data_IF_275218941344
#
_entry.id   IF_275218941344
#
_cell.length_a   1.000
_cell.length_b   1.000
_cell.length_c   1.000
_cell.angle_alpha   90.00
_cell.angle_beta   90.00
_cell.angle_gamma   90.00
#
_symmetry.space_group_name_H-M   'P 1'
#
loop_
_entity.id
_entity.type
_entity.pdbx_description
1 polymer ?
#
# COMPACT_ATOMS: atom_id res chain seq x y z
N UNK A 1 6.48 37.99 -8.89
CA UNK A 1 4.78 38.58 -10.12
C UNK A 1 3.96 37.84 -9.21
N UNK A 2 2.92 37.58 -9.35
CA UNK A 2 1.37 37.02 -8.37
C UNK A 2 0.63 37.09 -9.93
N UNK A 3 0.49 35.58 -10.58
CA UNK A 3 -0.79 34.69 -11.28
C UNK A 3 -2.27 35.94 -10.83
N UNK A 4 -2.95 36.19 -11.77
CA UNK A 4 -4.09 36.87 -12.21
C UNK A 4 -4.88 35.27 -11.48
N UNK A 5 -6.22 35.30 -11.33
CA UNK A 5 -7.22 34.23 -11.27
C UNK A 5 -7.45 33.24 -13.11
N UNK A 6 -7.45 34.15 -14.12
CA UNK A 6 -7.40 33.46 -14.89
C UNK A 6 -5.74 32.86 -15.34
N UNK A 7 -4.76 33.85 -15.42
CA UNK A 7 -3.67 32.77 -14.47
C UNK A 7 -3.15 31.65 -14.22
N UNK A 8 -3.65 31.72 -13.16
CA UNK A 8 -3.53 30.35 -12.59
C UNK A 8 -4.40 28.86 -13.25
N UNK A 9 -5.72 29.39 -13.63
CA UNK A 9 -6.88 27.92 -14.30
C UNK A 9 -6.24 28.12 -15.60
N UNK A 10 -5.53 29.01 -16.18
CA UNK A 10 -4.62 28.49 -17.73
C UNK A 10 -3.25 27.33 -17.40
N UNK A 11 -2.57 28.31 -16.04
CA UNK A 11 -1.44 27.35 -15.25
C UNK A 11 -1.68 25.70 -15.52
N UNK A 12 -2.69 25.44 -14.44
CA UNK A 12 -3.12 24.35 -14.27
C UNK A 12 -3.64 23.76 -15.57
N UNK A 13 -4.55 23.94 -16.58
CA UNK A 13 -4.83 23.46 -18.21
C UNK A 13 -3.80 23.32 -18.41
N UNK A 14 -2.45 24.15 -18.32
CA UNK A 14 -1.72 23.96 -19.45
C UNK A 14 -0.52 22.63 -19.12
N UNK A 15 -0.59 22.31 -17.77
CA UNK A 15 0.44 21.05 -17.33
C UNK A 15 -0.41 20.10 -17.52
N UNK A 16 -1.75 20.27 -17.43
CA UNK A 16 -2.58 18.43 -18.14
C UNK A 16 -2.06 18.58 -19.63
N UNK A 17 -2.06 19.62 -20.47
CA UNK A 17 -1.45 19.82 -22.07
C UNK A 17 0.05 18.78 -21.83
N UNK A 18 0.82 19.55 -20.97
CA UNK A 18 2.42 19.26 -20.91
C UNK A 18 2.92 17.88 -20.51
N UNK A 19 1.78 17.46 -19.30
CA UNK A 19 1.67 16.15 -19.26
C UNK A 19 1.61 14.71 -20.38
N UNK A 20 0.60 15.43 -20.82
CA UNK A 20 0.10 14.44 -22.08
C UNK A 20 0.87 14.27 -23.49
N UNK A 21 1.91 15.36 -23.66
CA UNK A 21 2.89 15.53 -24.23
C UNK A 21 4.11 14.97 -24.10
N UNK A 22 4.39 14.71 -23.07
CA UNK A 22 5.36 14.06 -22.32
C UNK A 22 5.12 12.76 -22.26
N UNK A 23 3.65 12.02 -22.04
CA UNK A 23 3.95 10.49 -21.94
C UNK A 23 3.34 10.52 -23.62
N UNK A 24 2.96 11.00 -24.21
CA UNK A 24 2.75 10.45 -25.60
C UNK A 24 3.85 10.63 -25.72
N UNK A 25 5.20 11.01 -25.76
CA UNK A 25 7.02 11.08 -26.06
C UNK A 25 7.40 10.08 -25.72
N UNK A 26 7.34 9.54 -24.19
CA UNK A 26 7.76 8.60 -23.39
C UNK A 26 7.39 7.14 -24.24
N UNK A 27 5.79 7.24 -24.46
CA UNK A 27 5.43 5.75 -25.39
C UNK A 27 5.92 5.68 -26.99
N UNK A 28 6.40 6.81 -27.52
CA UNK A 28 7.08 6.90 -28.89
C UNK A 28 8.01 6.24 -28.86
N UNK A 29 8.83 6.56 -27.91
CA UNK A 29 10.53 6.29 -27.35
C UNK A 29 10.48 4.57 -26.89
N UNK A 30 9.72 4.18 -26.06
CA UNK A 30 9.39 2.76 -25.35
C UNK A 30 8.97 1.82 -26.85
N UNK A 31 8.58 2.49 -27.96
CA UNK A 31 8.31 1.91 -29.35
C UNK A 31 9.67 1.42 -30.03
N UNK A 32 10.69 2.31 -29.69
CA UNK A 32 12.00 2.35 -30.26
C UNK A 32 13.14 1.39 -29.15
N UNK A 33 12.50 0.49 -28.09
CA UNK A 33 13.23 -0.08 -27.42
C UNK A 33 13.21 -1.37 -27.83
N UNK A 34 14.05 -2.23 -28.48
CA UNK A 34 14.23 -3.10 -28.69
C UNK A 34 13.59 -4.52 -28.14
N UNK A 35 12.02 -4.30 -28.49
CA UNK A 35 11.24 -5.31 -28.33
C UNK A 35 11.15 -5.33 -27.06
N UNK A 36 11.56 -5.36 -25.34
CA UNK A 36 11.08 -5.57 -24.14
C UNK A 36 10.49 -4.22 -23.36
N UNK A 37 9.09 -4.81 -23.44
CA UNK A 37 8.59 -3.63 -22.86
C UNK A 37 8.43 -3.46 -21.18
N UNK A 38 8.73 -2.03 -20.77
CA UNK A 38 9.29 -2.02 -19.60
C UNK A 38 7.53 -1.47 -18.01
N UNK A 39 7.59 -1.88 -17.38
CA UNK A 39 6.79 -1.43 -16.44
C UNK A 39 7.62 -1.46 -14.80
N UNK A 40 7.32 -0.02 -14.44
CA UNK A 40 7.44 0.72 -13.80
C UNK A 40 6.71 0.45 -11.76
N UNK A 41 7.10 -0.40 -10.92
CA UNK A 41 6.86 -0.60 -9.69
C UNK A 41 6.91 0.81 -8.64
N UNK A 42 5.92 1.61 -8.27
CA UNK A 42 6.19 2.50 -7.34
C UNK A 42 7.23 2.09 -5.99
N UNK A 43 8.15 2.70 -5.89
CA UNK A 43 8.49 2.20 -3.95
C UNK A 43 8.87 2.72 -3.06
N UNK A 44 8.88 2.60 -1.97
CA UNK A 44 8.79 3.62 -0.81
C UNK A 44 8.66 3.14 0.50
N UNK A 45 9.41 3.42 1.59
CA UNK A 45 9.40 2.72 2.62
C UNK A 45 8.12 2.29 3.07
N UNK A 46 7.11 2.64 3.03
CA UNK A 46 5.89 2.54 3.91
C UNK A 46 5.35 1.48 2.32
N UNK A 47 5.94 1.61 1.30
CA UNK A 47 5.35 0.81 0.24
C UNK A 47 6.31 -0.13 -0.10
N UNK A 48 6.93 -0.89 0.12
CA UNK A 48 7.84 -1.88 0.06
C UNK A 48 7.01 -2.80 -1.38
N UNK A 49 7.92 -2.77 -2.67
CA UNK A 49 7.64 -3.55 -3.63
C UNK A 49 8.86 -4.91 -3.33
N UNK A 50 9.06 -5.32 -2.54
CA UNK A 50 9.32 -6.72 -1.83
C UNK A 50 8.36 -7.90 -2.30
N UNK A 51 7.00 -7.61 -2.12
CA UNK A 51 6.28 -9.27 -2.06
C UNK A 51 5.81 -9.84 -3.45
N UNK A 52 5.73 -8.18 -4.42
CA UNK A 52 5.70 -8.00 -5.96
C UNK A 52 7.20 -8.63 -6.54
N UNK A 53 8.16 -8.08 -6.39
CA UNK A 53 9.43 -8.83 -6.39
C UNK A 53 9.75 -9.70 -6.19
N UNK A 54 9.52 -10.87 -4.93
CA UNK A 54 9.29 -11.92 -4.57
C UNK A 54 8.52 -12.83 -5.49
N UNK A 55 7.23 -12.89 -6.02
CA UNK A 55 6.44 -12.78 -6.92
C UNK A 55 7.32 -13.01 -8.07
N UNK A 56 7.59 -12.24 -8.74
CA UNK A 56 8.11 -11.98 -10.16
C UNK A 56 9.05 -12.85 -10.48
N UNK A 57 10.12 -12.95 -9.51
CA UNK A 57 11.79 -13.64 -9.04
C UNK A 57 10.59 -15.13 -9.87
N UNK A 58 9.71 -15.77 -9.11
CA UNK A 58 9.51 -16.99 -8.89
C UNK A 58 9.16 -17.24 -10.85
N UNK A 59 9.47 -16.25 -11.45
CA UNK A 59 9.06 -16.67 -12.99
C UNK A 59 10.16 -16.68 -13.70
N UNK A 60 11.40 -16.61 -12.96
CA UNK A 60 12.47 -16.04 -13.89
C UNK A 60 12.98 -16.82 -14.62
N UNK A 61 13.09 -16.33 -16.38
CA UNK A 61 12.72 -17.41 -17.73
C UNK A 61 11.82 -17.29 -18.27
N UNK A 62 10.24 -17.03 -18.06
CA UNK A 62 9.43 -17.18 -18.63
C UNK A 62 8.68 -16.31 -19.09
N UNK A 63 9.29 -14.61 -18.38
CA UNK A 63 8.60 -13.69 -19.56
C UNK A 63 10.38 -12.95 -19.84
N UNK A 64 10.52 -12.88 -21.48
CA UNK A 64 11.63 -12.12 -21.41
C UNK A 64 11.01 -11.08 -22.09
N UNK A 65 9.82 -10.75 -22.05
CA UNK A 65 9.60 -9.44 -22.83
C UNK A 65 8.95 -8.44 -21.63
N UNK A 66 8.98 -8.80 -20.83
CA UNK A 66 8.73 -7.44 -19.56
C UNK A 66 9.73 -7.09 -18.82
N UNK A 67 10.61 -5.88 -18.88
CA UNK A 67 11.64 -5.72 -17.41
C UNK A 67 10.64 -4.77 -16.59
N UNK A 68 10.81 -5.34 -15.32
CA UNK A 68 10.57 -4.30 -14.09
C UNK A 68 11.59 -3.51 -13.47
N UNK A 69 10.94 -2.04 -13.80
CA UNK A 69 12.01 -1.12 -13.09
C UNK A 69 11.15 -0.74 -12.02
N UNK A 70 12.41 0.07 -10.96
CA UNK A 70 12.21 -0.05 -9.58
C UNK A 70 12.03 1.91 -9.94
N UNK A 71 10.93 2.68 -8.92
CA UNK A 71 10.52 3.78 -9.30
C UNK A 71 10.60 4.51 -7.68
N UNK A 72 11.54 5.22 -7.29
CA UNK A 72 11.47 5.66 -5.86
C UNK A 72 10.13 7.17 -6.17
N UNK A 73 9.53 6.79 -4.75
CA UNK A 73 8.49 7.65 -4.48
C UNK A 73 8.61 8.43 -3.42
N UNK A 74 7.48 9.25 -2.89
CA UNK A 74 7.82 10.09 -1.66
C UNK A 74 6.78 9.41 -0.78
N UNK A 75 6.73 9.42 0.39
CA UNK A 75 5.36 9.13 1.11
C UNK A 75 4.18 9.66 1.33
N UNK A 76 4.44 11.26 1.78
CA UNK A 76 3.68 12.25 2.08
C UNK A 76 2.38 12.10 1.21
N UNK A 77 1.26 12.44 1.94
CA UNK A 77 -0.11 11.78 1.80
C UNK A 77 -0.18 12.52 -0.04
N UNK A 78 -0.36 13.76 -0.51
CA UNK A 78 -0.64 14.92 -0.87
C UNK A 78 0.77 14.02 -2.49
N UNK A 79 1.60 14.25 -2.38
CA UNK A 79 2.45 12.98 -3.64
C UNK A 79 2.14 12.05 -3.73
N UNK A 80 1.40 10.96 -2.92
CA UNK A 80 1.04 9.48 -2.92
C UNK A 80 -0.60 9.52 -4.02
N UNK A 81 -1.15 10.91 -3.44
CA UNK A 81 -2.90 10.71 -3.96
C UNK A 81 -2.44 11.04 -5.38
N UNK A 82 -1.37 12.04 -5.78
CA UNK A 82 -1.39 12.41 -6.63
C UNK A 82 -1.04 11.83 -7.53
N UNK A 83 -0.03 10.58 -7.61
CA UNK A 83 0.60 9.63 -7.95
C UNK A 83 -0.23 8.50 -8.16
N UNK A 84 -1.27 8.33 -7.40
CA UNK A 84 -2.44 7.34 -7.99
C UNK A 84 -3.62 7.40 -8.51
N UNK A 85 -3.63 8.94 -8.82
CA UNK A 85 -4.09 9.63 -9.70
C UNK A 85 -3.92 9.54 -11.07
N UNK A 86 -2.56 9.71 -11.37
CA UNK A 86 -1.76 9.75 -11.92
C UNK A 86 -0.85 8.20 -12.78
N UNK A 87 -1.48 7.00 -12.75
CA UNK A 87 -0.87 5.77 -12.82
C UNK A 87 -0.56 5.65 -14.06
N UNK A 88 0.16 5.18 -14.78
CA UNK A 88 0.69 5.28 -16.08
C UNK A 88 1.85 6.00 -16.42
N UNK A 89 1.93 6.92 -15.79
CA UNK A 89 2.69 8.68 -16.21
C UNK A 89 4.07 7.93 -15.81
N UNK A 90 4.91 8.65 -14.81
CA UNK A 90 6.18 8.12 -14.02
C UNK A 90 5.86 6.77 -13.27
N UNK A 91 4.64 6.67 -13.02
CA UNK A 91 4.57 4.86 -11.57
C UNK A 91 3.60 4.39 -12.33
N UNK A 92 3.88 3.18 -13.27
CA UNK A 92 2.63 2.13 -13.69
C UNK A 92 2.23 1.56 -12.91
N UNK A 93 2.53 1.27 -11.51
CA UNK A 93 1.79 0.91 -10.13
C UNK A 93 2.52 1.14 -9.31
N UNK A 94 1.60 0.29 -8.07
CA UNK A 94 2.24 0.40 -6.67
C UNK A 94 1.66 -0.65 -5.88
N UNK A 95 2.04 -1.40 -4.90
CA UNK A 95 1.95 -2.68 -4.08
C UNK A 95 1.72 -1.24 -2.48
N UNK A 96 0.55 -1.70 -2.28
CA UNK A 96 -0.09 -1.00 -1.05
C UNK A 96 -1.38 -2.00 -0.41
N UNK A 97 -1.37 -1.61 0.95
CA UNK A 97 -2.57 -1.71 1.64
C UNK A 97 -3.89 -0.56 0.87
N UNK A 98 -4.78 -1.59 1.00
CA UNK A 98 -6.02 -0.76 0.22
C UNK A 98 -7.57 -1.66 1.06
N UNK A 99 -8.58 -0.51 1.50
CA UNK A 99 -9.56 -0.72 1.18
C UNK A 99 -10.51 -1.04 -0.05
N UNK A 100 -11.13 -1.95 0.11
CA UNK A 100 -12.24 -2.61 -1.13
C UNK A 100 -12.96 -2.03 -1.60
N UNK A 101 -12.77 -1.31 -3.19
CA UNK A 101 -13.76 0.06 -3.38
C UNK A 101 -13.44 1.56 -3.14
N UNK A 102 -12.28 1.54 -2.49
CA UNK A 102 -11.73 2.98 -1.40
C UNK A 102 -11.68 4.00 -3.41
N UNK A 103 -10.66 3.19 -4.38
CA UNK A 103 -9.93 3.27 -5.45
C UNK A 103 -11.00 3.54 -6.67
N UNK A 104 -12.44 2.39 -6.72
CA UNK A 104 -12.85 2.04 -7.67
C UNK A 104 -12.95 3.22 -9.03
N UNK A 105 -13.06 4.56 -8.55
CA UNK A 105 -13.40 5.71 -9.75
C UNK A 105 -11.85 6.44 -10.09
N UNK A 106 -10.86 6.01 -9.49
CA UNK A 106 -9.50 6.43 -9.93
C UNK A 106 -8.46 5.39 -10.28
N UNK A 107 -8.48 4.46 -9.97
CA UNK A 107 -7.56 3.40 -10.25
C UNK A 107 -7.91 1.52 -10.13
N UNK A 108 -7.73 1.10 -11.00
CA UNK A 108 -8.00 -0.97 -10.79
C UNK A 108 -7.46 -1.31 -9.62
N UNK A 109 -7.69 -2.35 -8.60
CA UNK A 109 -7.04 -3.23 -8.03
C UNK A 109 -6.98 -4.45 -8.11
N UNK A 110 -6.09 -4.51 -7.67
CA UNK A 110 -5.96 -6.45 -7.67
C UNK A 110 -5.35 -6.79 -6.15
N UNK A 111 -6.27 -7.71 -5.43
CA UNK A 111 -6.07 -7.88 -4.18
C UNK A 111 -5.19 -9.02 -4.32
N UNK A 112 -4.07 -9.25 -3.82
CA UNK A 112 -3.34 -10.50 -3.33
C UNK A 112 -3.28 -10.91 -2.35
N UNK A 113 -3.54 -10.35 -1.21
CA UNK A 113 -3.31 -11.05 0.00
C UNK A 113 -4.10 -10.24 0.71
N UNK A 114 -4.87 -11.32 2.31
CA UNK A 114 -5.30 -10.18 3.03
C UNK A 114 -5.00 -10.31 4.53
N UNK A 115 -4.58 -9.78 5.53
CA UNK A 115 -4.17 -10.14 6.68
C UNK A 115 -4.88 -8.98 8.24
N UNK A 116 -5.40 -9.68 9.08
CA UNK A 116 -6.09 -9.00 10.07
C UNK A 116 -5.04 -7.88 10.53
N UNK A 117 -5.72 -6.85 11.32
CA UNK A 117 -5.07 -5.90 11.56
C UNK A 117 -4.75 -5.93 13.06
N UNK A 118 -3.70 -5.41 13.17
CA UNK A 118 -2.50 -5.70 14.36
C UNK A 118 -2.19 -4.18 15.03
N UNK A 119 -1.65 -4.48 16.42
CA UNK A 119 -1.21 -3.49 16.52
C UNK A 119 0.53 -3.07 17.10
N UNK A 120 0.65 -2.28 16.63
CA UNK A 120 2.23 -2.06 16.49
C UNK A 120 2.77 -1.32 18.31
N UNK A 121 3.28 -1.83 18.74
CA UNK A 121 3.83 -1.97 19.85
C UNK A 121 5.07 -1.46 20.47
N UNK A 122 5.45 -0.74 20.99
CA UNK A 122 6.88 -0.33 21.05
C UNK A 122 7.78 -1.42 21.46
N UNK A 123 9.36 -1.50 21.32
CA UNK A 123 9.84 -2.83 21.97
C UNK A 123 9.64 -3.05 23.44
N UNK A 124 10.21 -1.83 24.16
CA UNK A 124 10.58 -1.41 25.41
C UNK A 124 8.62 -1.70 26.19
N UNK A 125 7.37 -1.84 26.05
CA UNK A 125 6.15 -2.13 26.39
C UNK A 125 5.90 -3.33 26.62
N UNK A 126 5.17 -4.00 27.74
CA UNK A 126 4.89 -5.10 28.17
C UNK A 126 4.12 -5.74 27.71
N UNK A 127 3.03 -5.42 26.78
CA UNK A 127 2.43 -6.09 25.60
C UNK A 127 3.03 -6.35 24.60
N UNK A 128 4.73 -5.92 24.35
CA UNK A 128 5.15 -6.26 22.81
C UNK A 128 5.47 -7.47 23.09
N UNK A 129 6.02 -8.57 24.45
CA UNK A 129 5.97 -10.08 24.38
C UNK A 129 5.03 -10.61 24.52
N UNK A 130 3.62 -10.77 23.98
CA UNK A 130 2.51 -11.35 23.72
C UNK A 130 2.36 -11.56 22.07
N UNK A 131 1.62 -12.45 22.36
CA UNK A 131 1.67 -13.40 20.71
C UNK A 131 0.67 -12.81 20.27
N UNK A 132 -0.83 -12.66 20.86
CA UNK A 132 -2.10 -12.20 20.81
C UNK A 132 -2.52 -11.10 21.96
N UNK A 133 -3.19 -10.25 21.45
CA UNK A 133 -3.86 -9.10 22.45
C UNK A 133 -5.34 -9.40 22.07
N UNK A 134 -5.81 -9.13 23.72
CA UNK A 134 -7.73 -9.07 23.70
C UNK A 134 -7.40 -7.56 23.98
N UNK A 135 -9.22 -7.20 23.67
CA UNK A 135 -9.44 -5.73 23.67
C UNK A 135 -8.79 -5.34 25.36
N UNK A 136 -8.97 -6.24 26.05
CA UNK A 136 -8.90 -6.25 27.61
C UNK A 136 -7.52 -5.76 27.86
N UNK A 137 -6.59 -6.57 27.05
CA UNK A 137 -5.10 -6.22 27.12
C UNK A 137 -4.75 -4.90 27.11
N UNK A 138 -5.61 -4.22 26.11
CA UNK A 138 -5.33 -2.79 25.79
C UNK A 138 -5.78 -1.70 26.52
N UNK A 139 -6.67 -1.93 27.15
CA UNK A 139 -6.99 -1.38 28.36
C UNK A 139 -6.02 -0.26 29.27
N UNK A 140 -6.24 1.14 28.98
CA UNK A 140 -5.25 1.88 29.82
C UNK A 140 -4.16 2.89 29.16
N UNK A 141 -4.29 1.63 27.77
CA UNK A 141 -3.45 2.55 26.95
C UNK A 141 -3.91 3.35 26.00
N UNK A 142 -2.90 4.24 25.64
CA UNK A 142 -3.39 4.95 24.25
C UNK A 142 -2.65 4.46 23.18
N UNK A 143 -3.49 4.74 21.60
CA UNK A 143 -3.35 4.20 20.57
C UNK A 143 -3.92 5.23 19.59
N UNK A 144 -2.65 5.50 18.91
CA UNK A 144 -3.01 6.25 17.54
C UNK A 144 -3.61 5.12 16.24
N UNK A 145 -4.47 6.19 16.08
CA UNK A 145 -5.16 5.77 14.88
C UNK A 145 -5.86 6.48 13.75
N UNK A 146 -5.76 6.32 12.41
CA UNK A 146 -6.51 6.93 11.45
C UNK A 146 -7.87 7.50 12.03
N UNK A 147 -7.68 9.11 11.48
CA UNK A 147 -9.03 9.33 11.38
C UNK A 147 -10.26 9.03 10.45
N UNK A 148 -11.07 8.81 10.65
CA UNK A 148 -12.33 8.09 10.09
C UNK A 148 -12.10 8.46 8.34
N UNK A 149 -12.08 7.64 7.95
CA UNK A 149 -11.83 7.92 6.09
C UNK A 149 -12.23 6.86 5.18
N UNK A 150 -13.54 5.63 5.99
CA UNK A 150 -14.44 4.33 5.40
C UNK A 150 -13.80 3.76 4.95
N UNK A 151 -12.75 2.70 6.08
CA UNK A 151 -12.20 1.37 5.48
C UNK A 151 -12.04 0.59 7.00
N UNK A 152 -11.34 0.01 6.75
CA UNK A 152 -11.89 -1.16 7.89
C UNK A 152 -10.46 -0.91 9.27
N UNK A 153 -9.80 0.61 8.98
CA UNK A 153 -9.73 1.33 10.44
C UNK A 153 -10.38 1.79 11.32
N UNK A 154 -11.94 2.64 10.39
CA UNK A 154 -12.93 2.57 11.29
C UNK A 154 -13.95 1.65 12.03
N UNK A 155 -13.66 0.22 11.09
CA UNK A 155 -14.37 -1.14 12.10
C UNK A 155 -13.37 -1.28 13.46
N UNK A 156 -12.07 -1.10 13.16
CA UNK A 156 -11.30 -2.00 14.74
C UNK A 156 -11.70 0.10 15.32
N UNK A 157 -11.64 1.36 15.01
CA UNK A 157 -12.06 1.86 15.86
C UNK A 157 -13.04 1.71 16.78
N UNK A 158 -14.05 1.55 15.62
CA UNK A 158 -15.74 1.45 16.07
C UNK A 158 -15.61 0.27 17.76
N UNK A 159 -14.77 -0.86 17.31
CA UNK A 159 -14.44 -1.47 18.43
C UNK A 159 -14.01 -1.07 19.55
N UNK A 160 -12.71 -0.32 19.32
CA UNK A 160 -11.86 0.01 20.43
C UNK A 160 -12.74 1.14 21.25
N UNK A 161 -13.53 1.90 20.62
CA UNK A 161 -14.27 3.10 21.47
C UNK A 161 -15.38 2.07 22.35
N UNK A 162 -15.99 0.98 21.94
CA UNK A 162 -16.56 0.20 22.94
C UNK A 162 -15.68 -0.32 24.17
N UNK A 163 -14.30 0.08 24.49
CA UNK A 163 -13.99 0.24 25.61
C UNK A 163 -13.51 1.82 25.96
N UNK A 164 -14.16 2.32 26.92
CA UNK A 164 -14.10 3.61 27.24
C UNK A 164 -12.44 3.58 28.65
N UNK A 165 -11.49 2.36 28.67
CA UNK A 165 -10.54 2.64 29.03
C UNK A 165 -9.70 2.62 27.78
N UNK A 166 -9.50 2.78 27.24
CA UNK A 166 -8.74 3.09 25.80
C UNK A 166 -8.61 4.45 25.41
N UNK A 167 -7.15 5.06 25.49
CA UNK A 167 -7.45 6.67 24.66
C UNK A 167 -7.05 6.91 23.57
N UNK A 168 -8.14 6.81 22.03
CA UNK A 168 -7.41 7.22 21.02
C UNK A 168 -7.24 8.31 20.26
N UNK A 169 -6.13 7.97 19.75
CA UNK A 169 -5.15 9.19 19.19
C UNK A 169 -6.12 9.55 17.88
N UNK A 170 -6.02 10.87 17.11
CA UNK A 170 -6.07 10.45 15.70
C UNK A 170 -5.04 11.03 15.37
N UNK A 171 -4.50 10.25 13.84
CA UNK A 171 -3.52 10.33 12.60
C UNK A 171 -4.67 11.03 11.74
N UNK A 172 -3.77 11.87 11.14
CA UNK A 172 -4.18 12.40 9.68
C UNK A 172 -3.69 11.28 8.49
N UNK A 173 -2.04 10.82 8.56
CA UNK A 173 -2.01 9.75 7.79
C UNK A 173 -0.35 9.32 8.94
N UNK A 174 0.13 8.19 8.13
CA UNK A 174 1.03 7.16 8.06
C UNK A 174 2.15 8.42 7.80
N UNK A 175 3.64 8.70 8.42
CA UNK A 175 4.69 9.00 7.96
C UNK A 175 5.93 8.50 8.95
N UNK A 176 7.05 8.97 8.55
CA UNK A 176 8.19 8.33 9.28
C UNK A 176 7.53 8.82 10.75
N UNK A 177 7.34 10.35 10.90
CA UNK A 177 7.42 10.54 12.51
C UNK A 177 6.65 10.12 13.52
N UNK A 178 5.22 9.82 12.54
CA UNK A 178 4.16 8.77 13.61
C UNK A 178 4.92 7.98 14.17
N UNK A 179 5.49 6.70 13.73
CA UNK A 179 6.27 5.86 14.02
C UNK A 179 6.64 6.13 15.36
N UNK A 180 7.58 7.49 14.67
CA UNK A 180 9.01 7.80 15.83
C UNK A 180 8.58 7.87 17.22
N UNK A 181 7.06 9.02 17.29
CA UNK A 181 6.86 9.81 18.22
C UNK A 181 5.88 8.23 18.94
N UNK A 182 5.47 6.95 18.78
CA UNK A 182 4.73 5.95 19.51
C UNK A 182 6.16 5.24 19.45
N UNK A 183 7.10 4.98 18.89
CA UNK A 183 8.23 4.64 19.59
C UNK A 183 8.45 5.05 21.27
N UNK A 184 8.31 6.89 20.94
CA UNK A 184 9.42 7.37 22.11
C UNK A 184 7.75 7.51 23.17
N UNK A 185 6.67 7.71 23.09
CA UNK A 185 5.80 7.77 23.80
C UNK A 185 5.08 6.80 24.85
N UNK A 186 5.58 5.93 24.41
CA UNK A 186 4.56 4.27 24.33
C UNK A 186 3.27 4.52 24.09
N UNK A 187 2.81 5.41 23.02
CA UNK A 187 1.59 5.04 22.10
C UNK A 187 1.53 3.94 21.73
N UNK A 188 0.68 3.17 21.73
CA UNK A 188 0.65 2.20 20.88
C UNK A 188 -0.14 2.77 19.23
N UNK A 189 -0.03 2.07 18.08
CA UNK A 189 -0.21 2.56 16.73
C UNK A 189 -1.01 1.39 16.18
N UNK A 190 -2.50 1.73 15.49
CA UNK A 190 -2.97 1.04 14.51
C UNK A 190 -2.05 0.88 12.99
N UNK A 191 -1.62 -0.14 12.52
CA UNK A 191 -0.50 0.14 10.92
C UNK A 191 -1.20 -0.55 10.63
N UNK A 192 -0.77 -0.64 9.01
CA UNK A 192 -0.96 -1.60 8.19
C UNK A 192 0.21 -3.22 7.92
N UNK A 193 -0.27 -4.51 8.47
CA UNK A 193 0.56 -4.85 8.56
C UNK A 193 1.54 -5.13 8.03
N UNK A 194 1.39 -4.92 6.64
CA UNK A 194 2.55 -5.41 5.85
C UNK A 194 3.71 -4.71 6.12
N UNK A 195 3.98 -3.66 7.31
CA UNK A 195 4.98 -2.76 7.73
C UNK A 195 5.68 -3.32 8.57
N UNK A 196 5.56 -4.86 9.06
CA UNK A 196 6.87 -5.49 9.97
C UNK A 196 7.42 -5.04 10.11
N UNK A 197 8.32 -4.85 8.93
CA UNK A 197 10.00 -4.91 8.31
C UNK A 197 10.48 -3.35 8.42
N UNK A 198 9.50 -2.44 8.28
CA UNK A 198 9.56 -0.88 8.10
C UNK A 198 10.35 -0.49 9.53
N UNK A 199 10.10 -1.37 10.96
CA UNK A 199 10.70 -0.31 11.75
C UNK A 199 11.07 -1.20 12.78
N UNK A 200 12.45 -1.29 13.03
CA UNK A 200 12.73 -1.99 14.09
C UNK A 200 12.23 -1.58 15.65
N UNK A 201 11.80 -0.11 15.74
CA UNK A 201 12.05 -0.47 17.05
C UNK A 201 10.05 -0.57 17.50
N UNK A 202 9.04 -0.94 16.81
CA UNK A 202 8.02 -1.42 16.95
C UNK A 202 7.41 -3.10 16.61
N UNK A 203 7.25 -3.23 17.15
CA UNK A 203 7.00 -4.97 16.91
C UNK A 203 5.35 -4.93 16.89
N UNK A 204 4.92 -5.70 15.76
CA UNK A 204 2.96 -6.19 15.43
C UNK A 204 3.05 -7.29 16.21
N UNK A 205 1.84 -7.20 17.09
CA UNK A 205 1.42 -7.96 17.96
C UNK A 205 -0.27 -7.96 17.18
N UNK A 206 -0.49 -9.22 17.15
CA UNK A 206 -1.72 -10.14 16.47
C UNK A 206 -2.78 -9.11 17.82
N UNK A 207 -4.37 -9.00 17.10
CA UNK A 207 -5.21 -9.06 18.13
C UNK A 207 -6.59 -9.63 17.90
N UNK A 208 -7.21 -10.36 18.94
CA UNK A 208 -8.24 -11.04 19.35
C UNK A 208 -9.37 -10.39 18.63
N UNK A 209 -9.73 -9.69 17.50
CA UNK A 209 -10.59 -8.78 17.49
C UNK A 209 -12.26 -9.59 17.33
N UNK A 210 -13.15 -9.01 17.76
CA UNK A 210 -14.58 -9.70 18.22
C UNK A 210 -14.77 -9.73 16.98
N UNK A 211 -14.93 -9.26 15.44
CA UNK A 211 -15.21 -9.74 14.29
C UNK A 211 -14.04 -9.42 13.25
N UNK A 212 -14.07 -10.05 11.85
CA UNK A 212 -12.64 -9.97 11.09
C UNK A 212 -12.85 -8.59 10.96
N UNK A 213 -11.35 -7.82 11.28
CA UNK A 213 -10.86 -6.92 11.10
C UNK A 213 -9.58 -7.21 9.89
N UNK A 214 -10.04 -6.83 8.54
CA UNK A 214 -9.09 -7.44 7.56
C UNK A 214 -8.82 -6.63 6.67
N UNK A 215 -7.53 -6.23 6.52
CA UNK A 215 -6.79 -5.05 5.63
C UNK A 215 -6.40 -6.32 4.15
N UNK A 216 -6.82 -5.49 2.84
CA UNK A 216 -6.16 -6.00 1.94
C UNK A 216 -4.95 -5.61 1.35
N UNK A 217 -4.41 -6.49 0.81
CA UNK A 217 -2.92 -6.12 0.09
C UNK A 217 -3.07 -6.50 -1.42
N UNK A 218 -1.60 -5.60 -2.09
CA UNK A 218 -1.57 -6.11 -3.65
C UNK A 218 -1.63 -4.91 -4.17
N UNK A 219 -1.79 -5.03 -5.90
CA UNK A 219 -1.43 -3.75 -6.56
C UNK A 219 -2.80 -2.65 -6.87
N UNK A 220 -2.19 -1.25 -6.85
CA UNK A 220 -2.82 -0.37 -7.59
C UNK A 220 -2.50 -0.07 -9.01
N UNK A 221 -3.28 -0.09 -10.18
CA UNK A 221 -2.86 0.24 -11.62
C UNK A 221 -3.67 1.12 -12.56
N UNK A 222 -3.33 1.73 -13.50
CA UNK A 222 -4.37 2.61 -14.09
C UNK A 222 -5.68 2.31 -14.76
N UNK A 223 -7.07 2.89 -14.42
CA UNK A 223 -8.12 2.45 -14.94
C UNK A 223 -7.67 1.85 -16.69
N UNK A 224 -6.93 2.73 -17.24
CA UNK A 224 -6.87 2.70 -19.08
C UNK A 224 -5.12 1.60 -18.83
N UNK A 225 -5.32 0.45 -17.90
CA UNK A 225 -3.97 -0.11 -18.41
C UNK A 225 -3.61 -0.26 -19.46
N UNK A 226 -2.10 -0.25 -20.04
CA UNK A 226 -1.68 -0.22 -21.56
C UNK A 226 -1.21 -2.30 -21.01
N UNK A 227 -1.20 -2.75 -22.75
CA UNK A 227 -1.28 -4.24 -23.04
C UNK A 227 0.01 -4.86 -21.91
N UNK A 228 1.22 -4.06 -21.51
CA UNK A 228 2.38 -4.25 -21.22
C UNK A 228 1.86 -4.64 -19.69
N UNK A 229 1.30 -3.81 -18.92
CA UNK A 229 0.49 -3.46 -17.58
C UNK A 229 -0.85 -4.52 -17.29
N UNK A 230 -0.98 -4.84 -18.07
CA UNK A 230 -2.06 -5.85 -17.79
C UNK A 230 -1.53 -7.07 -18.08
N UNK A 231 -0.36 -7.79 -18.50
CA UNK A 231 0.14 -8.95 -19.14
C UNK A 231 0.80 -9.12 -17.71
N UNK A 232 0.82 -7.72 -17.20
CA UNK A 232 2.05 -8.50 -15.86
C UNK A 232 0.70 -8.28 -14.67
N UNK A 233 -0.22 -7.74 -14.58
CA UNK A 233 -1.16 -7.65 -13.62
C UNK A 233 -1.84 -9.10 -13.39
N UNK A 234 -2.25 -9.60 -14.91
CA UNK A 234 -2.28 -11.19 -14.94
C UNK A 234 -1.44 -12.10 -14.35
N UNK A 235 -0.05 -11.61 -14.71
CA UNK A 235 0.84 -12.89 -14.39
C UNK A 235 1.44 -12.56 -12.79
N UNK A 236 0.90 -11.70 -12.44
CA UNK A 236 1.24 -11.64 -10.54
C UNK A 236 -0.09 -12.40 -10.02
N UNK A 237 -0.85 -12.18 -10.39
CA UNK A 237 -2.53 -13.06 -10.15
C UNK A 237 -2.56 -14.25 -10.08
N UNK A 238 -1.56 -14.88 -11.33
CA UNK A 238 -1.25 -16.26 -11.42
C UNK A 238 -0.54 -17.32 -10.54
N UNK A 239 0.88 -15.88 -10.30
CA UNK A 239 1.60 -16.60 -9.01
C UNK A 239 1.45 -16.51 -8.48
N UNK A 240 0.26 -15.36 -7.80
CA UNK A 240 -0.12 -15.54 -6.56
C UNK A 240 -1.44 -16.33 -6.13
N UNK A 241 -1.82 -16.96 -6.67
CA UNK A 241 -2.72 -17.90 -6.62
C UNK A 241 -2.17 -19.11 -6.46
N UNK A 242 -0.79 -19.59 -6.77
CA UNK A 242 -0.31 -20.75 -6.78
C UNK A 242 0.39 -20.49 -5.79
N UNK A 243 0.84 -19.38 -4.75
CA UNK A 243 1.32 -19.36 -3.42
C UNK A 243 -0.64 -20.07 -2.73
N UNK A 244 -1.25 -19.67 -2.90
CA UNK A 244 -2.59 -19.98 -1.63
C UNK A 244 -3.00 -20.69 -2.25
N UNK A 245 -2.93 -21.70 -3.04
CA UNK A 245 -3.93 -22.99 -3.71
C UNK A 245 -3.69 -24.02 -2.19
N UNK A 246 -4.38 -25.28 -2.74
CA UNK A 246 -4.20 -26.18 -1.66
C UNK A 246 -3.09 -26.66 -1.96
N UNK A 247 -2.38 -27.37 -0.80
CA UNK A 247 -1.06 -28.12 -1.39
C UNK A 247 -1.31 -29.10 -2.34
N UNK A 248 -0.41 -29.05 -3.47
CA UNK A 248 -0.40 -30.18 -4.49
C UNK A 248 -0.35 -31.49 -3.85
N UNK A 249 -1.27 -32.79 -3.86
CA UNK A 249 -1.07 -33.84 -3.12
C UNK A 249 -0.07 -34.58 -4.07
N UNK A 250 1.23 -34.45 -3.66
CA UNK A 250 2.56 -35.41 -4.43
C UNK A 250 1.64 -36.50 -4.43
N UNK A 251 1.82 -36.90 -5.77
CA UNK A 251 1.43 -38.47 -5.94
C UNK A 251 2.38 -39.68 -5.10
N UNK A 252 1.82 -40.53 -4.79
CA UNK A 252 1.74 -41.81 -4.49
C UNK A 252 2.20 -42.09 -6.19
N UNK A 253 3.84 -42.48 -5.65
CA UNK A 253 4.45 -43.53 -7.28
C UNK A 253 5.17 -44.64 -5.68
#
# INVERSE_FOLDING_TARGET
MQLTKAGKEFVEDAQIIVRQCEESLRRAQRRSTDGIATVRLGVSILRPGRRILDLWQRDTGKHTDIRLELVSMPDDSEAINDIITHLGEDVDLISTAFDTGYWNDTCNTLALDSEPLCVAVPRNHALARHALLTLKDLEGTRIRILKRHRGTNDTARDLLEQCPAIDLIDIDHYDLDTFNDCAESSDLLIPKPMWASVRPQLVNVAVDWPEPVVMHYGLLYPLDASPVIRAFISRIAELSCLVNGPPRQAGMM
#
